data_IF_629770043711
#
_entry.id   IF_629770043711
#
_cell.length_a   1.000
_cell.length_b   1.000
_cell.length_c   1.000
_cell.angle_alpha   90.00
_cell.angle_beta   90.00
_cell.angle_gamma   90.00
#
_symmetry.space_group_name_H-M   'P 1'
#
loop_
_entity.id
_entity.type
_entity.pdbx_description
1 polymer ?
#
# COMPACT_ATOMS: atom_id res chain seq x y z
N UNK A 1 2.88 19.87 -23.54
CA UNK A 1 1.52 19.67 -23.14
C UNK A 1 0.81 20.62 -24.28
N UNK A 2 -0.14 19.88 -24.67
CA UNK A 2 -1.12 20.54 -25.47
C UNK A 2 -1.99 21.07 -25.15
N UNK A 3 -2.84 22.02 -25.40
CA UNK A 3 -4.20 22.49 -24.52
C UNK A 3 -5.33 21.44 -24.24
N UNK A 4 -5.76 20.52 -25.60
CA UNK A 4 -6.31 19.52 -25.10
C UNK A 4 -5.64 18.32 -24.40
N UNK A 5 -4.85 18.22 -23.85
CA UNK A 5 -4.11 17.27 -23.23
C UNK A 5 -4.65 17.79 -21.30
N UNK A 6 -4.55 19.04 -21.42
CA UNK A 6 -4.98 19.58 -19.95
C UNK A 6 -6.52 19.98 -19.93
N UNK A 7 -7.43 20.08 -20.86
CA UNK A 7 -8.79 19.81 -21.11
C UNK A 7 -9.31 18.98 -20.76
N UNK A 8 -8.95 17.95 -21.37
CA UNK A 8 -9.51 16.31 -20.78
C UNK A 8 -9.01 15.63 -19.21
N UNK A 9 -7.97 15.99 -18.73
CA UNK A 9 -8.08 15.80 -17.47
C UNK A 9 -8.41 16.54 -16.80
N UNK A 10 -9.34 17.64 -17.08
CA UNK A 10 -10.37 18.72 -16.15
C UNK A 10 -11.47 18.05 -15.86
N UNK A 11 -11.89 17.29 -17.18
CA UNK A 11 -13.13 17.00 -17.79
C UNK A 11 -13.32 15.77 -16.97
N UNK A 12 -12.17 14.68 -17.19
CA UNK A 12 -12.27 13.37 -16.53
C UNK A 12 -11.76 13.63 -15.12
N UNK A 13 -12.67 14.00 -14.28
CA UNK A 13 -11.33 13.50 -12.66
C UNK A 13 -10.97 12.04 -12.61
N UNK A 14 -9.88 12.12 -12.67
CA UNK A 14 -9.02 10.60 -12.42
C UNK A 14 -10.15 9.96 -11.19
N UNK A 15 -10.42 8.95 -11.88
CA UNK A 15 -11.84 8.13 -11.41
C UNK A 15 -10.74 7.86 -9.56
N UNK A 16 -11.60 8.07 -8.81
CA UNK A 16 -11.15 7.63 -7.00
C UNK A 16 -10.55 6.24 -7.48
N UNK A 17 -9.62 5.87 -6.96
CA UNK A 17 -8.95 4.81 -6.99
C UNK A 17 -8.86 3.96 -5.62
N UNK A 18 -9.81 2.85 -5.89
CA UNK A 18 -10.07 1.98 -4.73
C UNK A 18 -8.48 1.46 -4.29
N UNK A 19 -8.02 1.85 -3.18
CA UNK A 19 -7.29 0.52 -2.75
C UNK A 19 -8.16 -0.45 -1.57
N UNK A 20 -7.78 -1.67 -1.81
CA UNK A 20 -7.97 -2.49 -0.57
C UNK A 20 -6.79 -2.33 0.71
N UNK A 21 -7.87 -2.50 1.77
CA UNK A 21 -6.30 -2.41 2.88
C UNK A 21 -7.36 -3.57 3.63
N UNK A 22 -6.35 -4.50 3.57
CA UNK A 22 -6.78 -5.80 4.71
C UNK A 22 -6.75 -5.82 5.98
N UNK A 23 -7.47 -6.03 6.96
CA UNK A 23 -7.60 -6.05 7.71
C UNK A 23 -6.53 -6.60 8.60
N UNK A 24 -5.67 -5.57 9.33
CA UNK A 24 -4.65 -5.62 10.43
C UNK A 24 -4.78 -6.27 10.99
N UNK A 25 -4.16 -7.59 11.81
CA UNK A 25 -3.96 -8.47 13.00
C UNK A 25 -3.20 -7.94 13.89
N UNK A 26 -3.11 -7.48 14.95
CA UNK A 26 -2.16 -6.84 16.53
C UNK A 26 -1.87 -7.94 16.68
N UNK A 27 -1.37 -9.33 16.17
CA UNK A 27 -0.54 -10.28 16.71
C UNK A 27 1.07 -9.93 17.09
N UNK A 28 1.64 -9.63 15.99
CA UNK A 28 2.90 -8.84 16.17
C UNK A 28 3.35 -7.74 15.71
N UNK A 29 4.02 -7.02 16.50
CA UNK A 29 4.28 -5.11 16.25
C UNK A 29 5.45 -5.53 16.32
N UNK A 30 6.56 -4.85 15.40
CA UNK A 30 7.46 -4.37 15.88
C UNK A 30 7.70 -3.05 17.05
N UNK A 31 9.18 -3.51 17.58
CA UNK A 31 9.84 -2.03 18.56
C UNK A 31 9.63 -0.76 17.45
N UNK A 32 9.64 0.53 18.55
CA UNK A 32 9.44 1.29 17.93
C UNK A 32 10.87 2.01 17.10
N UNK A 33 11.85 1.53 17.46
CA UNK A 33 13.20 1.51 16.92
C UNK A 33 13.17 0.84 15.17
N UNK A 34 12.69 0.08 15.19
CA UNK A 34 12.52 -1.07 13.87
C UNK A 34 11.17 -0.45 13.33
N UNK A 35 10.19 -0.59 13.45
CA UNK A 35 9.13 0.47 12.91
C UNK A 35 9.76 1.62 11.94
N UNK A 36 10.42 2.45 12.84
CA UNK A 36 10.53 3.84 12.07
C UNK A 36 11.75 3.50 11.14
N UNK A 37 12.77 2.29 10.90
CA UNK A 37 13.16 1.92 9.88
C UNK A 37 12.38 0.92 8.76
N UNK A 38 11.51 0.34 9.51
CA UNK A 38 10.78 -0.42 8.43
C UNK A 38 9.58 0.47 7.85
N UNK A 39 9.13 1.74 8.01
CA UNK A 39 7.89 2.37 7.60
C UNK A 39 6.29 1.66 7.84
N UNK A 40 7.05 0.88 8.74
CA UNK A 40 5.69 0.09 9.00
C UNK A 40 5.36 -0.36 10.56
N UNK A 41 4.78 -0.48 11.55
CA UNK A 41 4.62 -1.21 12.77
C UNK A 41 4.16 -2.52 12.73
N UNK A 42 3.76 -2.96 11.22
CA UNK A 42 3.27 -4.53 11.20
C UNK A 42 4.29 -5.08 10.09
N UNK A 43 5.01 -6.36 10.72
CA UNK A 43 5.54 -7.06 10.50
C UNK A 43 5.12 -7.78 8.95
N UNK A 44 3.98 -8.10 9.13
CA UNK A 44 3.25 -8.21 7.77
C UNK A 44 3.29 -7.85 6.60
N UNK A 45 3.34 -6.06 6.71
CA UNK A 45 3.36 -5.50 5.58
C UNK A 45 4.69 -5.12 5.41
N UNK A 46 5.84 -5.80 5.96
CA UNK A 46 7.18 -5.64 5.53
C UNK A 46 7.71 -6.63 4.42
N UNK A 47 7.14 -7.15 3.33
CA UNK A 47 7.14 -8.17 2.32
C UNK A 47 7.45 -7.29 1.41
N UNK A 48 7.97 -7.68 0.44
CA UNK A 48 7.65 -8.01 -1.25
C UNK A 48 6.34 -7.85 -1.89
N UNK A 49 5.82 -6.92 -2.94
CA UNK A 49 4.61 -6.98 -3.80
C UNK A 49 4.46 -8.66 -4.31
N UNK A 50 5.45 -8.98 -4.57
CA UNK A 50 5.98 -10.54 -5.36
C UNK A 50 5.30 -11.51 -3.84
N UNK A 51 5.90 -11.76 -2.78
CA UNK A 51 5.22 -12.14 -1.76
C UNK A 51 4.10 -11.83 -1.13
N UNK A 52 3.54 -10.53 -1.13
CA UNK A 52 2.33 -10.39 -0.80
C UNK A 52 1.02 -11.37 -1.98
N UNK A 53 1.55 -11.04 -3.15
CA UNK A 53 0.75 -11.79 -4.51
C UNK A 53 0.59 -13.03 -3.92
N UNK A 54 1.72 -13.48 -3.61
CA UNK A 54 1.52 -15.10 -3.40
C UNK A 54 1.12 -15.52 -2.00
N UNK A 55 0.42 -14.76 -1.34
CA UNK A 55 -0.41 -14.59 0.21
C UNK A 55 0.77 -14.89 1.54
N UNK A 56 1.42 -14.85 1.37
CA UNK A 56 2.88 -15.08 2.16
C UNK A 56 2.47 -13.49 3.43
N UNK A 57 1.48 -12.79 3.29
CA UNK A 57 1.59 -12.01 4.51
C UNK A 57 0.78 -13.03 5.87
N UNK A 58 0.41 -13.69 5.77
CA UNK A 58 -0.17 -14.86 7.03
C UNK A 58 0.95 -15.62 7.59
N UNK A 59 1.93 -15.60 7.12
CA UNK A 59 3.33 -16.19 7.68
C UNK A 59 3.04 -17.89 8.02
N UNK A 60 2.16 -18.28 6.95
CA UNK A 60 2.37 -19.93 6.79
C UNK A 60 3.28 -20.38 5.37
#
# INVERSE_FOLDING_TARGET
MRKEDFMDSIKYPKSPGYAYVPFQRMEKVYSPAKALKAGTIFPELNISLEDYQRGLFNGK
#
